data_IF_038269126175
#
_entry.id   IF_038269126175
#
_cell.length_a   1.000
_cell.length_b   1.000
_cell.length_c   1.000
_cell.angle_alpha   90.00
_cell.angle_beta   90.00
_cell.angle_gamma   90.00
#
_symmetry.space_group_name_H-M   'P 1'
#
loop_
_entity.id
_entity.type
_entity.pdbx_description
1 polymer ?
#
# COMPACT_ATOMS: atom_id res chain seq x y z
N UNK A 1 -17.89 40.53 11.04
CA UNK A 1 -19.23 39.54 11.45
C UNK A 1 -18.98 38.17 10.78
N UNK A 2 -18.44 38.20 9.90
CA UNK A 2 -18.14 36.55 8.75
C UNK A 2 -16.76 35.72 10.24
N UNK A 3 -15.68 36.62 10.42
CA UNK A 3 -14.93 36.19 10.62
C UNK A 3 -15.41 35.25 12.70
N UNK A 4 -16.25 36.10 13.21
CA UNK A 4 -17.13 35.48 14.45
C UNK A 4 -17.84 34.20 13.92
N UNK A 5 -18.56 34.40 12.67
CA UNK A 5 -19.42 33.30 12.90
C UNK A 5 -18.82 32.10 12.52
N UNK A 6 -17.35 32.18 11.39
CA UNK A 6 -16.47 31.04 11.54
C UNK A 6 -15.71 30.28 12.17
N UNK A 7 -15.41 31.38 13.69
CA UNK A 7 -14.50 30.57 14.75
C UNK A 7 -15.85 30.46 15.62
N UNK A 8 -17.13 30.63 15.49
CA UNK A 8 -17.92 29.46 16.66
C UNK A 8 -18.18 28.53 16.00
N UNK A 9 -18.44 28.12 14.35
CA UNK A 9 -18.41 27.24 13.54
C UNK A 9 -17.40 26.04 13.63
N UNK A 10 -16.37 27.01 13.67
CA UNK A 10 -14.99 25.78 14.03
C UNK A 10 -14.61 25.28 15.36
N UNK A 11 -15.07 25.87 16.83
CA UNK A 11 -14.94 25.28 17.91
C UNK A 11 -16.40 24.66 18.05
N UNK A 12 -17.46 24.73 17.50
CA UNK A 12 -18.36 23.81 18.01
C UNK A 12 -18.19 22.67 16.98
N UNK A 13 -17.72 22.69 15.74
CA UNK A 13 -17.22 21.58 15.13
C UNK A 13 -15.68 20.81 16.14
N UNK A 14 -15.18 21.66 16.55
CA UNK A 14 -13.68 20.44 17.19
C UNK A 14 -14.59 20.07 18.73
N UNK A 15 -15.52 20.51 19.57
CA UNK A 15 -15.88 20.48 20.81
C UNK A 15 -16.78 19.19 20.31
N UNK A 16 -17.59 19.11 19.40
CA UNK A 16 -18.56 17.81 18.92
C UNK A 16 -18.05 16.79 18.42
N UNK A 17 -17.01 17.02 17.62
CA UNK A 17 -16.30 16.13 16.79
C UNK A 17 -14.35 16.04 16.87
N UNK A 18 -14.04 16.60 17.65
CA UNK A 18 -12.96 16.65 18.06
C UNK A 18 -11.92 17.04 16.54
N UNK A 19 -10.50 17.37 17.15
CA UNK A 19 -9.60 17.86 15.83
C UNK A 19 -9.18 16.64 15.47
N UNK A 20 -9.18 16.24 14.28
CA UNK A 20 -8.74 15.25 13.24
C UNK A 20 -7.32 15.36 12.96
N UNK A 21 -5.98 15.01 13.87
CA UNK A 21 -4.59 15.50 12.94
C UNK A 21 -4.54 15.53 12.05
N UNK A 22 -5.12 15.62 11.08
CA UNK A 22 -4.58 15.53 9.45
C UNK A 22 -4.42 14.42 9.11
N UNK A 23 -3.95 13.23 9.61
CA UNK A 23 -3.07 12.58 9.51
C UNK A 23 -4.08 11.53 8.41
N UNK A 24 -4.28 11.96 6.88
CA UNK A 24 -4.49 10.74 6.49
C UNK A 24 -5.12 9.42 6.76
N UNK A 25 -6.00 8.30 5.84
CA UNK A 25 -5.56 6.96 6.33
C UNK A 25 -4.30 6.41 6.81
N UNK A 26 -4.29 5.85 8.09
CA UNK A 26 -2.84 5.03 7.70
C UNK A 26 -2.52 4.78 7.16
N UNK A 27 -1.10 4.31 6.44
CA UNK A 27 -0.70 3.74 5.30
C UNK A 27 -1.32 2.12 5.12
N UNK A 28 -2.23 2.30 4.73
CA UNK A 28 -3.23 0.80 4.58
C UNK A 28 -2.37 -0.31 4.22
N UNK A 29 -1.81 -1.71 4.27
CA UNK A 29 -1.42 -2.58 3.48
C UNK A 29 0.54 -2.85 3.29
N UNK A 30 1.63 -1.96 4.20
CA UNK A 30 2.33 -2.22 3.83
C UNK A 30 3.22 -3.47 4.78
N UNK A 31 2.14 -4.46 4.91
CA UNK A 31 2.88 -5.29 6.39
C UNK A 31 3.70 -6.80 5.24
N UNK A 32 3.39 -6.84 3.87
CA UNK A 32 3.84 -7.67 3.35
C UNK A 32 5.15 -6.65 1.86
N UNK A 33 5.36 -5.55 2.24
CA UNK A 33 6.72 -5.00 1.79
C UNK A 33 7.92 -5.54 2.43
N UNK A 34 8.36 -6.55 1.57
CA UNK A 34 9.81 -6.76 1.51
C UNK A 34 10.66 -6.25 0.88
N UNK A 35 12.14 -6.09 1.29
CA UNK A 35 12.95 -5.79 0.11
C UNK A 35 13.11 -6.59 -1.08
N UNK A 36 12.68 -7.50 -1.44
CA UNK A 36 12.37 -8.33 -2.94
C UNK A 36 11.16 -7.47 -4.19
N UNK A 37 10.65 -7.17 -2.90
CA UNK A 37 9.20 -6.39 -3.74
C UNK A 37 9.63 -4.80 -4.20
N UNK A 38 10.45 -4.19 -3.22
CA UNK A 38 11.27 -3.19 -3.43
C UNK A 38 12.35 -2.95 -5.21
N UNK A 39 12.88 -4.64 -4.61
CA UNK A 39 13.84 -4.71 -5.99
C UNK A 39 13.25 -5.18 -7.48
N UNK A 40 12.06 -5.79 -7.32
CA UNK A 40 11.58 -6.18 -8.45
C UNK A 40 10.83 -4.80 -8.85
N UNK A 41 10.05 -3.61 -8.25
CA UNK A 41 9.21 -2.79 -8.31
C UNK A 41 10.37 -1.71 -9.01
N UNK A 42 11.41 -1.80 -8.70
CA UNK A 42 12.49 -0.94 -8.76
C UNK A 42 13.15 -1.21 -10.28
N UNK A 43 13.24 -2.30 -10.69
CA UNK A 43 14.12 -2.99 -11.89
C UNK A 43 12.80 -2.62 -12.61
N UNK A 44 10.89 -2.87 -12.05
CA UNK A 44 10.18 -2.71 -13.22
C UNK A 44 10.23 -1.22 -13.82
N UNK A 45 10.45 -0.87 -12.96
CA UNK A 45 10.26 1.05 -12.91
C UNK A 45 11.43 2.10 -13.99
N UNK A 46 12.55 1.25 -13.55
CA UNK A 46 13.65 1.48 -14.47
C UNK A 46 13.21 1.01 -16.32
N UNK A 47 12.73 -0.27 -16.09
CA UNK A 47 12.80 -0.69 -17.26
C UNK A 47 11.52 0.25 -18.11
N UNK A 48 10.36 0.90 -17.23
CA UNK A 48 9.78 1.55 -17.82
C UNK A 48 9.90 2.63 -18.13
N UNK A 49 10.81 3.35 -17.73
CA UNK A 49 11.66 4.89 -17.53
C UNK A 49 12.41 4.68 -19.05
N UNK A 50 12.79 3.35 -19.77
CA UNK A 50 13.81 3.07 -20.45
C UNK A 50 12.74 2.94 -22.14
N UNK A 51 11.39 2.66 -21.93
CA UNK A 51 10.55 2.00 -22.88
C UNK A 51 10.42 3.70 -23.92
N UNK A 52 9.87 5.26 -23.40
CA UNK A 52 10.09 6.26 -24.14
C UNK A 52 11.19 6.30 -25.26
N UNK A 53 12.25 5.67 -24.32
CA UNK A 53 13.92 6.59 -25.18
C UNK A 53 14.33 5.68 -26.24
N UNK A 54 13.70 4.18 -26.03
CA UNK A 54 13.71 3.39 -27.26
C UNK A 54 12.54 3.04 -27.86
N UNK A 55 12.45 2.76 -29.09
CA UNK A 55 11.31 2.49 -29.83
C UNK A 55 11.58 1.25 -30.39
N UNK A 56 12.00 0.21 -29.63
CA UNK A 56 12.63 -1.11 -30.17
C UNK A 56 11.52 -2.19 -29.48
N UNK A 57 11.20 -3.11 -29.74
CA UNK A 57 10.27 -4.31 -29.17
C UNK A 57 11.16 -5.18 -28.03
N UNK A 58 12.10 -5.17 -28.41
CA UNK A 58 12.53 -5.87 -27.10
C UNK A 58 13.18 -5.16 -26.02
N UNK A 59 12.73 -4.03 -25.78
CA UNK A 59 12.53 -3.08 -24.49
C UNK A 59 11.61 -3.31 -23.86
N UNK A 60 10.37 -2.89 -24.96
CA UNK A 60 9.17 -3.73 -24.53
C UNK A 60 8.61 -4.86 -23.89
N UNK A 61 9.41 -6.01 -24.99
CA UNK A 61 9.31 -7.27 -23.88
C UNK A 61 10.26 -7.54 -22.83
N UNK A 62 11.69 -7.19 -22.64
CA UNK A 62 12.26 -6.94 -21.14
C UNK A 62 11.10 -6.29 -20.21
N UNK A 63 10.30 -5.24 -20.05
CA UNK A 63 9.64 -4.32 -19.24
C UNK A 63 8.24 -5.82 -18.72
N UNK A 64 8.04 -6.38 -19.80
CA UNK A 64 6.90 -7.46 -20.03
C UNK A 64 7.28 -8.11 -18.64
N UNK A 65 8.95 -8.80 -19.19
CA UNK A 65 9.27 -9.98 -18.48
C UNK A 65 9.57 -9.14 -16.76
N UNK A 66 10.03 -7.95 -16.64
CA UNK A 66 10.39 -7.57 -15.40
C UNK A 66 9.06 -6.96 -14.64
N UNK A 67 7.76 -7.26 -15.21
CA UNK A 67 6.54 -6.58 -15.05
C UNK A 67 6.15 -7.89 -14.42
N UNK A 68 6.12 -8.98 -15.11
CA UNK A 68 4.99 -10.53 -14.84
C UNK A 68 6.38 -10.94 -13.39
N UNK A 69 7.42 -10.61 -13.13
CA UNK A 69 8.49 -10.92 -12.37
C UNK A 69 7.95 -10.11 -10.84
N UNK A 70 7.91 -8.85 -11.17
CA UNK A 70 7.40 -8.05 -9.83
C UNK A 70 6.05 -8.82 -9.40
N UNK A 71 4.88 -8.47 -10.45
CA UNK A 71 3.19 -9.29 -10.08
C UNK A 71 3.75 -10.74 -8.95
N UNK A 72 4.83 -11.32 -9.70
CA UNK A 72 4.93 -13.10 -9.09
C UNK A 72 5.84 -12.41 -7.39
N UNK A 73 6.48 -11.97 -7.66
CA UNK A 73 7.16 -11.46 -6.12
C UNK A 73 6.42 -10.95 -5.19
N UNK A 74 5.40 -9.69 -5.49
CA UNK A 74 4.08 -9.11 -4.63
C UNK A 74 2.76 -10.17 -4.04
N UNK A 75 3.23 -11.00 -5.33
CA UNK A 75 2.09 -12.24 -4.83
C UNK A 75 2.77 -13.23 -3.98
N UNK A 76 3.86 -13.41 -4.08
CA UNK A 76 4.34 -14.77 -2.68
C UNK A 76 4.08 -13.72 -1.09
N UNK A 77 5.03 -12.64 -1.65
CA UNK A 77 5.18 -11.99 -0.79
C UNK A 77 3.90 -11.86 0.66
N UNK A 78 2.80 -12.06 -0.48
CA UNK A 78 1.14 -11.80 0.09
C UNK A 78 1.04 -12.95 0.66
N UNK A 79 1.41 -13.71 0.05
CA UNK A 79 0.86 -14.90 0.41
C UNK A 79 2.08 -15.82 1.74
N UNK A 80 3.29 -15.42 1.27
CA UNK A 80 3.72 -15.62 2.74
C UNK A 80 3.51 -15.26 4.16
N UNK A 81 3.02 -13.57 3.57
CA UNK A 81 2.45 -12.70 5.33
C UNK A 81 1.18 -13.08 5.89
N UNK A 82 0.11 -14.01 4.71
CA UNK A 82 -0.90 -14.26 5.27
C UNK A 82 -0.70 -15.71 5.76
N UNK A 83 0.17 -17.11 4.95
CA UNK A 83 0.82 -18.05 5.68
C UNK A 83 0.71 -17.78 7.04
N UNK A 84 2.04 -17.00 7.18
CA UNK A 84 2.66 -16.48 8.81
C UNK A 84 1.52 -16.23 9.85
N UNK A 85 0.24 -15.24 9.30
CA UNK A 85 -0.52 -14.31 10.55
C UNK A 85 -1.83 -16.20 10.46
N UNK A 86 -2.03 -16.66 9.49
CA UNK A 86 -2.82 -18.02 10.00
C UNK A 86 -2.27 -19.18 10.51
N UNK A 87 -1.03 -18.90 10.65
CA UNK A 87 -0.20 -20.00 11.25
C UNK A 87 -0.15 -19.76 12.57
N UNK A 88 -0.21 -18.79 12.87
CA UNK A 88 -0.08 -17.86 14.58
C UNK A 88 -1.48 -17.67 14.88
N UNK A 89 -2.31 -17.50 14.27
CA UNK A 89 -3.92 -17.19 14.82
C UNK A 89 -4.04 -18.99 14.99
N UNK A 90 -3.80 -20.48 13.89
CA UNK A 90 -4.08 -21.68 13.98
C UNK A 90 -3.21 -21.91 15.63
N UNK A 91 -2.62 -21.32 16.31
CA UNK A 91 -1.65 -21.94 17.72
C UNK A 91 -2.29 -21.07 18.67
N UNK A 92 -3.45 -20.20 18.21
CA UNK A 92 -3.96 -19.61 19.54
C UNK A 92 -5.53 -19.72 19.12
N UNK A 93 -6.04 -21.43 18.72
CA UNK A 93 -7.45 -21.44 19.39
C UNK A 93 -7.46 -20.69 20.38
N UNK A 94 -8.61 -20.11 20.47
CA UNK A 94 -9.71 -20.01 20.89
C UNK A 94 -10.97 -18.59 20.47
N UNK A 95 -10.41 -18.31 19.54
CA UNK A 95 -11.04 -17.08 19.20
C UNK A 95 -10.64 -16.41 17.30
N UNK A 96 -11.29 -16.86 16.82
CA UNK A 96 -11.21 -16.81 15.17
C UNK A 96 -11.69 -15.04 14.79
N UNK A 97 -10.95 -13.94 15.00
CA UNK A 97 -11.32 -12.58 14.79
C UNK A 97 -11.00 -12.25 13.00
N UNK A 98 -12.59 -12.54 12.35
CA UNK A 98 -13.13 -12.02 11.04
C UNK A 98 -12.80 -10.53 10.35
N UNK A 99 -11.52 -9.83 10.40
CA UNK A 99 -11.81 -9.07 9.78
C UNK A 99 -12.17 -8.22 9.06
N UNK A 100 -13.41 -7.71 8.56
CA UNK A 100 -14.41 -6.95 7.65
C UNK A 100 -13.30 -5.52 6.92
#
# INVERSE_FOLDING_TARGET
MWLEMSSCIRRVRSNVLGISKGLGPPKKETWWWNEDVQRAIKTKREMYRKIPKCQNEDVYNQYREARKQAKKVVSQAKTNFMEDLYTRLCNRDDEIYIYI
#
